data_IF_226213432043
#
_entry.id   IF_226213432043
#
_cell.length_a   1.000
_cell.length_b   1.000
_cell.length_c   1.000
_cell.angle_alpha   90.00
_cell.angle_beta   90.00
_cell.angle_gamma   90.00
#
_symmetry.space_group_name_H-M   'P 1'
#
loop_
_entity.id
_entity.type
_entity.pdbx_description
1 polymer ?
#
# COMPACT_ATOMS: atom_id res chain seq x y z
N UNK A 1 -20.39 9.37 0.83
CA UNK A 1 -18.91 9.12 1.11
C UNK A 1 -19.05 7.28 1.03
N UNK A 2 -20.27 6.58 0.54
CA UNK A 2 -20.26 5.39 0.18
C UNK A 2 -19.35 5.17 -1.34
N UNK A 3 -19.38 5.61 -1.96
CA UNK A 3 -18.50 5.61 -3.68
C UNK A 3 -16.72 5.59 -3.05
N UNK A 4 -16.56 6.67 -2.30
CA UNK A 4 -14.44 6.45 -2.07
C UNK A 4 -14.62 5.00 -1.39
N UNK A 5 -15.41 5.02 -0.25
CA UNK A 5 -15.54 3.80 0.56
C UNK A 5 -15.14 2.09 -0.49
N UNK A 6 -16.29 2.61 -0.79
CA UNK A 6 -16.43 1.01 -1.54
C UNK A 6 -15.84 0.92 -3.10
N UNK A 7 -15.34 1.68 -3.40
CA UNK A 7 -14.35 1.78 -4.88
C UNK A 7 -13.19 1.47 -4.80
N UNK A 8 -12.89 3.35 -4.56
CA UNK A 8 -11.64 3.63 -4.92
C UNK A 8 -11.01 3.22 -3.62
N UNK A 9 -11.37 2.13 -2.54
CA UNK A 9 -10.71 1.88 -0.86
C UNK A 9 -10.18 0.54 -1.37
N UNK A 10 -11.15 -0.21 -2.32
CA UNK A 10 -11.18 -1.67 -2.55
C UNK A 10 -9.94 -1.71 -3.37
N UNK A 11 -10.21 -0.61 -4.49
CA UNK A 11 -8.89 -0.74 -6.08
C UNK A 11 -7.12 -0.69 -5.29
N UNK A 12 -7.48 0.63 -4.29
CA UNK A 12 -6.23 0.97 -4.02
C UNK A 12 -5.85 -0.20 -3.22
N UNK A 13 -6.30 -0.81 -2.07
CA UNK A 13 -6.04 -2.04 -1.09
C UNK A 13 -5.27 -3.24 -1.93
N UNK A 14 -6.56 -3.43 -3.08
CA UNK A 14 -6.08 -4.68 -3.99
C UNK A 14 -4.88 -4.92 -4.45
N UNK A 15 -4.39 -3.42 -5.31
CA UNK A 15 -3.18 -3.23 -5.82
C UNK A 15 -1.64 -2.80 -4.80
N UNK A 16 -2.32 -2.37 -3.87
CA UNK A 16 -1.37 -2.46 -2.36
C UNK A 16 -1.10 -3.74 -1.98
N UNK A 17 -1.96 -4.72 -2.47
CA UNK A 17 -2.01 -5.97 -1.82
C UNK A 17 -0.93 -6.88 -2.55
N UNK A 18 -0.48 -6.17 -4.06
CA UNK A 18 0.47 -7.34 -4.85
C UNK A 18 1.60 -6.60 -4.83
N UNK A 19 1.56 -4.92 -5.45
CA UNK A 19 2.58 -4.15 -5.61
C UNK A 19 2.80 -3.45 -4.43
N UNK A 20 3.91 -2.63 -4.14
CA UNK A 20 4.37 -1.15 -3.57
C UNK A 20 3.93 -0.10 -5.01
N UNK A 21 2.75 0.50 -3.97
CA UNK A 21 2.91 1.20 -4.96
C UNK A 21 3.67 2.76 -4.83
N UNK A 22 3.90 3.34 -6.46
CA UNK A 22 4.44 4.53 -6.11
C UNK A 22 4.08 5.87 -5.07
N UNK A 23 4.91 6.49 -4.01
CA UNK A 23 4.20 7.16 -3.59
C UNK A 23 3.11 8.58 -4.65
N UNK A 24 3.60 8.90 -5.81
CA UNK A 24 3.08 9.38 -6.94
C UNK A 24 1.94 9.43 -7.14
N UNK A 25 1.97 7.70 -7.43
CA UNK A 25 -0.08 7.06 -7.56
C UNK A 25 -0.23 7.42 -6.07
N UNK A 26 0.02 6.90 -4.97
CA UNK A 26 -0.59 7.23 -3.82
C UNK A 26 -1.47 8.65 -3.68
N UNK A 27 -0.10 10.19 -3.87
CA UNK A 27 -0.64 10.99 -4.13
C UNK A 27 -2.18 11.08 -4.71
N UNK A 28 -1.97 10.92 -5.91
CA UNK A 28 -2.90 10.51 -7.27
C UNK A 28 -3.90 10.50 -6.79
N UNK A 29 -4.17 9.34 -6.12
CA UNK A 29 -5.48 8.55 -5.26
C UNK A 29 -6.16 9.65 -4.36
N UNK A 30 -5.55 10.28 -3.45
CA UNK A 30 -5.67 11.34 -2.28
C UNK A 30 -5.86 12.39 -3.12
N UNK A 31 -5.70 12.83 -3.98
CA UNK A 31 -6.10 14.22 -4.69
C UNK A 31 -7.54 13.69 -5.42
N UNK A 32 -7.59 12.60 -6.01
CA UNK A 32 -8.66 12.39 -6.65
C UNK A 32 -9.76 11.74 -5.91
N UNK A 33 -9.54 11.82 -4.76
CA UNK A 33 -10.75 11.30 -3.41
C UNK A 33 -11.12 12.99 -2.86
N UNK A 34 -9.90 13.41 -2.70
CA UNK A 34 -10.22 15.11 -1.94
C UNK A 34 -11.03 16.00 -2.83
N UNK A 35 -10.44 15.86 -4.31
CA UNK A 35 -11.56 16.76 -5.85
C UNK A 35 -12.53 15.84 -5.50
N UNK A 36 -13.14 14.81 -5.55
CA UNK A 36 -14.39 13.95 -5.17
C UNK A 36 -15.39 14.55 -4.08
N UNK A 37 -14.50 14.85 -3.12
CA UNK A 37 -15.38 15.14 -1.50
C UNK A 37 -15.41 17.10 -1.99
N UNK A 38 -14.19 17.50 -2.30
CA UNK A 38 -14.27 18.93 -2.47
C UNK A 38 -14.63 19.88 -2.94
N UNK A 39 -15.16 19.14 -4.46
CA UNK A 39 -15.17 19.59 -5.87
C UNK A 39 -17.17 19.76 -5.86
N UNK A 40 -17.35 20.94 -5.32
CA UNK A 40 -18.52 21.40 -5.24
C UNK A 40 -19.07 22.67 -6.41
N UNK A 41 -19.78 22.12 -7.35
CA UNK A 41 -20.20 22.97 -8.35
C UNK A 41 -20.26 25.28 -7.83
N UNK A 42 -21.09 24.80 -6.66
CA UNK A 42 -21.92 26.14 -6.05
C UNK A 42 -20.96 27.09 -5.71
N UNK A 43 -19.74 27.29 -5.40
CA UNK A 43 -19.37 28.79 -4.80
C UNK A 43 -17.33 28.75 -5.14
N UNK A 44 -17.27 28.13 -6.04
CA UNK A 44 -15.33 27.92 -6.39
C UNK A 44 -14.78 27.95 -4.85
N UNK A 45 -15.33 28.22 -3.91
CA UNK A 45 -14.07 27.78 -2.94
C UNK A 45 -14.01 26.48 -2.25
N UNK A 46 -12.92 26.40 -3.06
CA UNK A 46 -12.39 24.89 -2.78
C UNK A 46 -11.81 24.72 -1.08
N UNK A 47 -12.14 23.55 -0.38
CA UNK A 47 -11.67 23.35 0.76
C UNK A 47 -10.49 22.78 0.36
N UNK A 48 -9.01 23.21 0.77
CA UNK A 48 -7.91 22.64 0.76
C UNK A 48 -7.32 21.65 2.25
N UNK A 49 -8.39 20.43 2.19
CA UNK A 49 -7.99 19.93 3.56
C UNK A 49 -6.75 19.11 3.44
N UNK A 50 -5.91 19.12 4.38
CA UNK A 50 -5.02 17.75 4.22
C UNK A 50 -5.49 16.37 4.38
N UNK A 51 -4.95 15.84 3.64
CA UNK A 51 -5.65 14.01 3.47
C UNK A 51 -5.48 13.44 4.62
N UNK A 52 -4.06 13.85 5.26
CA UNK A 52 -3.83 13.43 6.49
C UNK A 52 -4.52 13.46 7.76
N UNK A 53 -5.37 14.84 7.58
CA UNK A 53 -6.78 15.34 8.52
C UNK A 53 -7.84 14.05 8.90
N UNK A 54 -7.71 14.10 7.06
CA UNK A 54 -8.97 13.41 6.68
C UNK A 54 -9.07 12.17 6.81
N UNK A 55 -7.64 11.15 6.83
CA UNK A 55 -7.35 10.05 7.33
C UNK A 55 -7.07 9.97 8.77
N UNK A 56 -7.60 10.60 9.42
CA UNK A 56 -7.89 10.20 10.49
C UNK A 56 -8.82 9.39 11.27
N UNK A 57 -8.47 8.47 12.65
CA UNK A 57 -9.93 8.32 13.09
C UNK A 57 -11.23 8.56 12.99
N UNK A 58 -12.27 8.24 13.07
CA UNK A 58 -13.34 8.82 13.26
C UNK A 58 -13.50 9.62 14.74
N UNK A 59 -13.16 8.83 15.64
CA UNK A 59 -13.10 9.35 17.00
C UNK A 59 -12.05 10.63 17.11
N UNK A 60 -11.07 10.79 16.55
CA UNK A 60 -10.06 11.95 16.28
C UNK A 60 -10.98 12.85 15.38
N UNK A 61 -12.15 13.04 14.95
CA UNK A 61 -12.33 14.28 13.91
C UNK A 61 -12.38 14.04 12.56
N UNK A 62 -11.39 12.93 11.99
CA UNK A 62 -11.46 12.26 10.91
C UNK A 62 -12.65 11.71 9.93
N UNK A 63 -12.57 11.75 8.96
CA UNK A 63 -13.38 10.81 7.74
C UNK A 63 -13.02 9.41 8.19
N UNK A 64 -12.36 8.28 8.96
CA UNK A 64 -11.81 7.06 8.93
C UNK A 64 -11.20 6.50 7.94
N UNK A 65 -10.85 7.06 6.77
CA UNK A 65 -10.02 6.55 5.82
C UNK A 65 -8.72 6.17 6.53
N UNK A 66 -7.98 4.98 5.72
CA UNK A 66 -7.12 4.56 6.35
C UNK A 66 -5.63 5.25 5.56
N UNK A 67 -4.76 5.77 5.91
CA UNK A 67 -3.15 6.33 5.33
C UNK A 67 -3.01 5.36 4.25
N UNK A 68 -3.22 6.00 3.26
CA UNK A 68 -2.33 4.97 2.35
C UNK A 68 -0.96 4.64 1.92
N UNK A 69 0.00 5.21 2.82
CA UNK A 69 1.26 5.11 2.94
C UNK A 69 1.56 3.89 3.95
N UNK A 70 0.82 4.45 4.91
CA UNK A 70 1.17 3.22 5.83
C UNK A 70 0.84 1.97 5.84
N UNK A 71 -0.31 2.22 5.32
CA UNK A 71 -1.29 0.75 4.10
C UNK A 71 -0.31 -0.20 3.10
N UNK A 72 0.13 1.18 2.36
CA UNK A 72 0.91 0.35 1.78
C UNK A 72 2.46 -0.48 1.98
N UNK A 73 2.52 -0.08 2.74
CA UNK A 73 3.81 -0.45 3.62
C UNK A 73 3.41 -1.82 5.07
N UNK A 74 2.30 -1.70 5.29
CA UNK A 74 1.82 -2.94 5.89
C UNK A 74 1.66 -4.34 5.09
N UNK A 75 1.00 -3.98 3.97
CA UNK A 75 1.04 -4.75 3.06
C UNK A 75 2.26 -5.21 2.24
N UNK A 76 3.56 -4.50 2.11
CA UNK A 76 4.83 -5.41 1.82
C UNK A 76 5.39 -6.07 3.34
N UNK A 77 5.16 -5.64 4.43
CA UNK A 77 5.74 -6.20 5.36
C UNK A 77 4.71 -8.09 5.97
N UNK A 78 3.50 -7.44 5.33
CA UNK A 78 2.77 -9.29 4.93
C UNK A 78 3.14 -10.26 4.35
N UNK A 79 3.95 -9.56 3.20
CA UNK A 79 4.18 -10.31 2.25
C UNK A 79 5.69 -10.90 2.65
N UNK A 80 6.90 -9.84 3.67
CA UNK A 80 7.85 -10.36 3.82
C UNK A 80 7.62 -11.27 4.85
N UNK A 81 6.79 -10.89 5.72
CA UNK A 81 6.37 -11.75 6.68
C UNK A 81 5.68 -13.77 6.06
N UNK A 82 5.14 -13.67 5.01
CA UNK A 82 4.31 -14.52 4.20
C UNK A 82 5.68 -15.59 3.75
N UNK A 83 6.92 -14.40 3.31
CA UNK A 83 8.61 -15.20 2.86
C UNK A 83 8.67 -15.70 4.08
N UNK A 84 8.95 -15.20 5.17
CA UNK A 84 9.64 -15.71 6.68
C UNK A 84 9.25 -16.95 6.99
N UNK A 85 7.77 -17.08 7.84
CA UNK A 85 7.08 -17.96 7.58
C UNK A 85 6.98 -19.09 6.89
N UNK A 86 6.68 -20.35 7.33
CA UNK A 86 6.50 -21.61 6.08
C UNK A 86 5.40 -21.58 5.59
N UNK A 87 4.93 -20.40 5.09
CA UNK A 87 3.61 -20.40 4.60
C UNK A 87 2.84 -21.09 3.30
N UNK A 88 1.82 -21.57 3.41
CA UNK A 88 1.13 -22.46 2.37
C UNK A 88 1.06 -21.64 1.06
N UNK A 89 1.55 -20.28 1.09
CA UNK A 89 0.97 -19.23 0.04
C UNK A 89 2.11 -19.81 -1.17
N UNK A 90 1.48 -20.25 -2.13
CA UNK A 90 1.91 -20.44 -3.55
C UNK A 90 3.03 -19.52 -4.48
N UNK A 91 3.13 -18.38 -3.79
CA UNK A 91 3.52 -16.95 -4.41
C UNK A 91 5.28 -17.07 -2.99
N UNK A 92 4.83 -17.40 -1.65
CA UNK A 92 5.60 -17.50 -1.14
C UNK A 92 6.54 -18.75 -1.68
N UNK A 93 6.15 -19.67 -1.66
CA UNK A 93 6.76 -21.19 -2.08
C UNK A 93 7.63 -20.85 -3.73
N UNK A 94 6.81 -20.10 -4.22
CA UNK A 94 7.54 -19.64 -5.55
C UNK A 94 9.03 -18.79 -5.98
N UNK A 95 9.04 -17.93 -4.84
CA UNK A 95 9.64 -16.87 -4.59
C UNK A 95 10.94 -17.43 -3.79
N UNK A 96 10.33 -18.39 -2.60
CA UNK A 96 11.75 -19.32 -2.19
C UNK A 96 12.29 -20.21 -2.80
N UNK A 97 11.82 -20.71 -3.91
CA UNK A 97 12.24 -21.94 -4.91
C UNK A 97 13.04 -21.34 -5.99
N UNK A 98 12.87 -20.14 -6.51
CA UNK A 98 13.52 -19.58 -7.42
C UNK A 98 13.92 -18.54 -7.39
N UNK A 99 14.35 -17.65 -6.96
CA UNK A 99 14.91 -16.44 -6.19
C UNK A 99 15.95 -16.76 -5.22
N UNK A 100 15.12 -17.21 -4.10
CA UNK A 100 16.32 -17.43 -2.47
C UNK A 100 16.60 -19.05 -2.91
N UNK A 101 16.61 -19.79 -3.38
CA UNK A 101 16.70 -21.25 -2.90
C UNK A 101 16.87 -21.98 -1.56
N UNK A 102 16.12 -21.14 -0.79
CA UNK A 102 15.60 -21.99 0.17
C UNK A 102 16.31 -21.11 1.56
N UNK A 103 17.10 -20.21 1.00
CA UNK A 103 18.04 -19.50 1.49
C UNK A 103 17.55 -18.71 3.30
N UNK A 104 17.88 -18.21 4.51
CA UNK A 104 17.10 -17.55 5.38
C UNK A 104 17.02 -16.03 5.00
N UNK A 105 15.86 -15.36 5.18
CA UNK A 105 15.84 -14.16 4.48
C UNK A 105 16.55 -13.45 4.72
N UNK A 106 17.43 -13.72 5.79
CA UNK A 106 18.34 -12.87 6.35
C UNK A 106 19.88 -12.77 5.72
N UNK A 107 20.00 -14.00 5.31
CA UNK A 107 21.12 -14.27 4.58
C UNK A 107 21.76 -13.82 2.84
N UNK A 108 20.27 -13.01 2.34
CA UNK A 108 20.20 -12.89 0.92
C UNK A 108 21.60 -11.83 0.69
N UNK A 109 21.85 -12.33 -0.73
CA UNK A 109 22.27 -11.39 -1.48
C UNK A 109 22.51 -9.91 -1.77
N UNK A 110 23.13 -9.00 -1.69
CA UNK A 110 22.68 -7.90 -2.05
C UNK A 110 22.03 -7.49 -3.31
N UNK A 111 22.78 -8.37 -4.11
CA UNK A 111 22.20 -8.62 -5.98
C UNK A 111 21.60 -9.80 -6.18
N UNK A 112 20.74 -10.07 -5.85
CA UNK A 112 19.31 -11.73 -6.34
C UNK A 112 19.54 -10.74 -8.06
N UNK A 113 19.65 -11.33 -9.09
CA UNK A 113 18.48 -11.35 -9.88
C UNK A 113 16.69 -11.55 -10.02
N UNK A 114 16.09 -10.51 -9.01
CA UNK A 114 14.76 -10.32 -9.27
C UNK A 114 14.44 -9.32 -9.18
N UNK A 115 13.07 -9.03 -9.77
CA UNK A 115 11.81 -8.05 -10.33
C UNK A 115 12.25 -7.19 -9.32
N UNK A 116 11.44 -5.86 -9.71
CA UNK A 116 11.78 -4.49 -9.00
C UNK A 116 10.89 -4.76 -7.86
N UNK A 117 9.87 -5.35 -8.15
CA UNK A 117 8.39 -5.47 -6.92
C UNK A 117 9.26 -6.31 -6.09
N UNK A 118 9.64 -7.61 -6.15
CA UNK A 118 10.59 -8.65 -5.01
C UNK A 118 11.59 -7.96 -4.68
N UNK A 119 12.12 -6.95 -4.92
CA UNK A 119 13.15 -6.17 -4.60
C UNK A 119 13.00 -5.23 -3.58
N UNK A 120 11.89 -4.72 -3.47
CA UNK A 120 11.04 -3.48 -2.94
C UNK A 120 10.57 -4.65 -1.36
N UNK A 121 10.15 -5.92 -1.32
CA UNK A 121 10.12 -6.83 -0.53
C UNK A 121 10.77 -6.83 0.46
N UNK A 122 11.97 -7.42 -0.36
CA UNK A 122 13.13 -8.11 0.51
C UNK A 122 14.16 -6.86 1.24
N UNK A 123 13.88 -5.54 0.68
CA UNK A 123 14.36 -4.33 1.05
C UNK A 123 13.63 -3.43 2.52
N UNK A 124 12.57 -4.19 2.70
CA UNK A 124 11.70 -3.70 3.88
C UNK A 124 12.56 -3.45 5.27
N UNK A 125 13.39 -4.44 5.41
CA UNK A 125 14.14 -5.15 6.80
C UNK A 125 15.89 -4.39 6.32
N UNK A 126 16.17 -3.85 5.25
CA UNK A 126 17.33 -3.35 5.32
C UNK A 126 17.65 -2.02 5.59
#
# INVERSE_FOLDING_TARGET
MQLISAVISSITQYWMGIIQLPVRVLKMVEKACSDFLWNTEEDGKKAKVLWKVVARPKKEGGLGFKDLRSWNMACLVRHLWALSSDSSSLWASWVRHYHLNYTSLWDIPPSIPCSWALRKVLKVDA
#
